data_IF_440500105689
#
_entry.id   IF_440500105689
#
_cell.length_a   1.000
_cell.length_b   1.000
_cell.length_c   1.000
_cell.angle_alpha   90.00
_cell.angle_beta   90.00
_cell.angle_gamma   90.00
#
_symmetry.space_group_name_H-M   'P 1'
#
loop_
_entity.id
_entity.type
_entity.pdbx_description
1 polymer ?
#
# COMPACT_ATOMS: atom_id res chain seq x y z
N UNK A 1 -0.75 -0.20 -18.49
CA UNK A 1 0.03 -1.15 -18.70
C UNK A 1 1.53 -0.84 -18.84
N UNK A 2 2.32 0.78 -18.52
CA UNK A 2 3.57 0.98 -18.33
C UNK A 2 3.42 0.82 -16.71
N UNK A 3 2.52 1.11 -16.06
CA UNK A 3 2.16 0.59 -14.55
C UNK A 3 2.76 -0.36 -14.03
N UNK A 4 2.29 -1.49 -14.17
CA UNK A 4 2.59 -2.66 -14.31
C UNK A 4 4.12 -3.15 -14.39
N UNK A 5 4.73 -2.90 -15.79
CA UNK A 5 5.65 -2.68 -15.78
C UNK A 5 7.13 -2.03 -15.10
N UNK A 6 6.59 -0.71 -14.74
CA UNK A 6 7.33 0.02 -13.89
C UNK A 6 7.11 -0.57 -12.52
N UNK A 7 6.35 -0.83 -11.79
CA UNK A 7 6.23 -1.77 -10.68
C UNK A 7 6.95 -2.82 -10.60
N UNK A 8 7.43 -3.42 -11.80
CA UNK A 8 8.26 -4.86 -11.80
C UNK A 8 9.73 -4.09 -11.93
N UNK A 9 9.96 -3.35 -12.43
CA UNK A 9 11.29 -2.75 -12.58
C UNK A 9 11.76 -1.63 -11.53
N UNK A 10 10.92 -1.51 -10.45
CA UNK A 10 10.54 -0.90 -9.49
C UNK A 10 11.91 -1.67 -8.74
N UNK A 11 11.74 -2.88 -8.39
CA UNK A 11 11.47 -3.95 -7.15
C UNK A 11 12.19 -3.85 -6.40
N UNK A 12 11.06 -2.76 -5.69
CA UNK A 12 10.38 -2.58 -4.42
C UNK A 12 8.85 -3.24 -4.15
N UNK A 13 8.39 -3.52 -5.19
CA UNK A 13 6.97 -4.24 -4.76
C UNK A 13 7.04 -5.45 -4.76
N UNK A 14 7.05 -6.03 -4.11
CA UNK A 14 7.22 -7.76 -4.14
C UNK A 14 5.26 -8.45 -3.92
N UNK A 15 5.38 -9.07 -4.91
CA UNK A 15 3.95 -9.59 -4.97
C UNK A 15 3.52 -11.12 -4.61
N UNK A 16 2.87 -11.23 -3.88
CA UNK A 16 2.10 -12.76 -3.35
C UNK A 16 1.55 -13.64 -4.62
N UNK A 17 2.31 -14.11 -5.57
CA UNK A 17 1.77 -14.26 -6.59
C UNK A 17 0.64 -15.94 -6.29
N UNK A 18 1.29 -16.71 -5.47
CA UNK A 18 0.43 -17.88 -5.16
C UNK A 18 -1.14 -17.57 -4.39
N UNK A 19 -0.94 -15.98 -3.65
CA UNK A 19 -2.14 -15.30 -2.90
C UNK A 19 -2.81 -14.87 -4.51
N UNK A 20 -2.28 -14.09 -5.07
CA UNK A 20 -3.25 -13.71 -6.49
C UNK A 20 -3.98 -15.06 -6.86
N UNK A 21 -2.80 -16.11 -7.21
CA UNK A 21 -3.61 -17.12 -7.88
C UNK A 21 -5.02 -17.41 -7.48
N UNK A 22 -4.77 -17.55 -5.83
CA UNK A 22 -5.68 -18.61 -5.08
C UNK A 22 -6.50 -17.34 -5.07
N UNK A 23 -6.86 -16.38 -5.08
CA UNK A 23 -8.22 -14.89 -5.61
C UNK A 23 -8.56 -15.56 -6.66
N UNK A 24 -7.86 -15.57 -7.63
CA UNK A 24 -8.59 -15.84 -9.00
C UNK A 24 -9.31 -16.91 -9.02
N UNK A 25 -8.97 -18.08 -8.86
CA UNK A 25 -9.45 -19.11 -8.30
C UNK A 25 -10.79 -19.27 -7.66
N UNK A 26 -10.63 -18.94 -6.91
CA UNK A 26 -11.75 -18.25 -5.61
C UNK A 26 -13.10 -17.66 -6.68
N UNK A 27 -12.84 -16.79 -6.43
CA UNK A 27 -13.61 -15.48 -6.89
C UNK A 27 -13.86 -16.24 -8.82
N UNK A 28 -13.04 -16.47 -9.97
CA UNK A 28 -13.56 -16.37 -11.16
C UNK A 28 -12.69 -15.11 -11.92
N UNK A 29 -12.15 -15.12 -12.82
CA UNK A 29 -11.53 -14.00 -13.40
C UNK A 29 -11.97 -12.72 -13.81
N UNK A 30 -13.17 -12.68 -14.00
CA UNK A 30 -13.87 -11.44 -14.21
C UNK A 30 -14.02 -10.78 -12.67
N UNK A 31 -14.48 -11.52 -11.88
CA UNK A 31 -14.49 -10.60 -10.51
C UNK A 31 -13.35 -10.95 -9.38
N UNK A 32 -12.16 -11.58 -10.18
CA UNK A 32 -11.09 -11.38 -9.11
C UNK A 32 -10.64 -10.08 -9.87
N UNK A 33 -10.63 -9.94 -10.95
CA UNK A 33 -9.79 -9.02 -11.48
C UNK A 33 -11.13 -7.04 -11.24
N UNK A 34 -12.24 -7.31 -11.12
CA UNK A 34 -12.67 -5.96 -10.08
C UNK A 34 -12.61 -5.88 -8.84
N UNK A 35 -12.38 -7.10 -8.34
CA UNK A 35 -11.56 -6.87 -6.84
C UNK A 35 -10.33 -6.40 -6.84
N UNK A 36 -9.55 -6.58 -7.68
CA UNK A 36 -8.00 -6.25 -7.61
C UNK A 36 -8.04 -4.95 -8.14
N UNK A 37 -9.23 -4.53 -9.18
CA UNK A 37 -9.14 -3.17 -9.20
C UNK A 37 -9.63 -2.25 -8.26
N UNK A 38 -10.39 -2.54 -7.61
CA UNK A 38 -11.24 -1.92 -6.89
C UNK A 38 -10.27 -1.36 -5.20
N UNK A 39 -9.47 -2.67 -5.43
CA UNK A 39 -8.41 -2.34 -3.97
C UNK A 39 -7.57 -1.66 -4.64
N UNK A 40 -6.95 -1.40 -5.72
CA UNK A 40 -5.61 -0.65 -5.71
C UNK A 40 -6.30 0.93 -5.76
N UNK A 41 -8.06 0.83 -6.37
CA UNK A 41 -8.04 2.21 -6.32
C UNK A 41 -8.46 2.83 -4.62
N UNK A 42 -9.11 2.00 -3.98
CA UNK A 42 -9.06 2.21 -2.37
C UNK A 42 -7.71 2.34 -1.49
N UNK A 43 -6.51 1.96 -2.09
CA UNK A 43 -5.15 1.99 -1.55
C UNK A 43 -4.87 3.26 -2.31
N UNK A 44 -4.86 3.71 -3.53
CA UNK A 44 -4.49 4.93 -4.18
C UNK A 44 -4.86 6.21 -3.15
N UNK A 45 -6.58 6.20 -2.93
CA UNK A 45 -7.33 7.08 -2.70
C UNK A 45 -6.85 7.61 -0.96
N UNK A 46 -6.49 5.91 -0.04
CA UNK A 46 -5.68 6.53 1.27
C UNK A 46 -4.14 6.83 1.13
N UNK A 47 -3.67 6.40 0.10
CA UNK A 47 -2.31 6.76 0.25
C UNK A 47 -2.03 8.27 0.03
N UNK A 48 -3.23 9.16 -0.78
CA UNK A 48 -3.47 10.49 -1.07
C UNK A 48 -3.37 10.92 0.09
N UNK A 49 -4.33 10.69 0.76
CA UNK A 49 -4.69 11.29 2.26
C UNK A 49 -3.77 11.28 3.09
N UNK A 50 -2.76 10.19 3.12
CA UNK A 50 -1.57 10.47 4.05
C UNK A 50 -0.54 11.47 3.06
N UNK A 51 -0.83 10.97 2.59
CA UNK A 51 0.30 12.48 1.69
C UNK A 51 0.19 13.63 1.64
N UNK A 52 -1.16 14.06 2.14
CA UNK A 52 -1.54 15.19 2.46
C UNK A 52 -1.49 15.19 3.63
N UNK A 53 -1.84 14.52 4.42
CA UNK A 53 -1.45 14.54 6.61
C UNK A 53 0.05 14.74 6.68
N UNK A 54 0.96 14.24 5.74
CA UNK A 54 2.07 14.10 5.85
C UNK A 54 2.43 15.78 5.33
N UNK A 55 1.91 15.98 4.32
CA UNK A 55 2.85 17.32 4.10
C UNK A 55 2.23 18.59 4.69
N UNK A 56 0.98 18.01 5.35
CA UNK A 56 0.59 19.85 6.23
C UNK A 56 0.77 19.24 7.69
N UNK A 57 1.58 17.95 8.25
CA UNK A 57 2.09 17.83 9.64
C UNK A 57 0.57 16.81 10.71
N UNK A 58 -0.83 16.94 9.82
CA UNK A 58 -1.82 16.05 10.72
C UNK A 58 -1.65 15.00 10.59
N UNK A 59 -0.95 14.17 11.39
CA UNK A 59 -0.40 12.35 11.50
C UNK A 59 -1.92 11.85 12.57
N UNK A 60 -2.94 12.78 13.18
CA UNK A 60 -2.92 12.01 13.81
C UNK A 60 -3.83 10.35 12.93
N UNK A 61 -4.31 10.82 12.21
CA UNK A 61 -5.18 9.94 11.09
C UNK A 61 -4.73 9.01 10.63
N UNK A 62 -3.02 9.26 10.49
CA UNK A 62 -2.50 8.22 9.45
C UNK A 62 -2.16 6.81 10.28
N UNK A 63 -2.35 7.02 11.36
CA UNK A 63 -2.60 5.11 11.64
C UNK A 63 -3.27 4.27 11.15
N UNK A 64 -5.19 5.07 11.30
CA UNK A 64 -6.17 4.30 11.23
C UNK A 64 -6.09 4.03 9.37
N UNK A 65 -5.75 4.93 8.24
CA UNK A 65 -5.38 5.02 7.50
C UNK A 65 -4.63 4.34 6.62
N UNK A 66 -2.90 3.92 7.58
CA UNK A 66 -2.16 3.15 7.13
C UNK A 66 -2.80 1.62 7.34
N UNK A 67 -3.30 1.26 8.47
CA UNK A 67 -3.84 -0.10 8.41
C UNK A 67 -4.84 -0.36 7.38
N UNK A 68 -5.90 0.37 7.28
CA UNK A 68 -7.19 0.24 5.91
C UNK A 68 -5.94 -0.25 4.91
N UNK A 69 -4.75 0.71 4.14
CA UNK A 69 -3.64 0.14 3.10
C UNK A 69 -3.41 -0.83 3.41
N UNK A 70 -2.46 -1.31 4.96
CA UNK A 70 -2.44 -2.64 5.54
C UNK A 70 -3.33 -3.92 4.59
N UNK A 71 -4.24 -3.57 5.33
CA UNK A 71 -5.16 -5.05 4.68
C UNK A 71 -5.80 -4.66 3.38
N UNK A 72 -5.97 -3.69 3.03
CA UNK A 72 -6.10 -3.97 1.12
C UNK A 72 -5.07 -4.42 0.66
N UNK A 73 -3.75 -4.01 0.88
CA UNK A 73 -2.56 -4.37 0.50
C UNK A 73 -2.85 -6.20 0.39
N UNK A 74 -2.25 -7.02 1.34
CA UNK A 74 -2.85 -8.13 2.09
C UNK A 74 -3.62 -9.01 1.21
N UNK A 75 -4.68 -8.24 1.09
CA UNK A 75 -6.10 -9.06 0.47
C UNK A 75 -5.56 -9.29 -1.09
N UNK A 76 -5.07 -8.50 -1.30
CA UNK A 76 -4.45 -8.79 -2.87
C UNK A 76 -2.61 -8.62 -3.11
N UNK A 77 -2.38 -9.29 -1.86
CA UNK A 77 -0.86 -9.77 -2.22
C UNK A 77 0.18 -8.92 -2.50
N UNK A 78 0.26 -7.70 -1.99
CA UNK A 78 1.02 -6.63 -2.10
C UNK A 78 2.06 -6.43 -0.59
N UNK A 79 2.86 -7.54 -0.67
CA UNK A 79 3.62 -8.23 0.51
C UNK A 79 4.51 -6.42 0.88
N UNK A 80 5.13 -6.05 -0.15
CA UNK A 80 6.32 -4.85 0.44
C UNK A 80 5.29 -3.71 0.89
N UNK A 81 4.53 -3.65 0.04
CA UNK A 81 3.79 -2.12 0.58
C UNK A 81 2.89 -2.17 1.42
N UNK A 82 1.96 -3.60 2.03
CA UNK A 82 2.20 -3.63 3.31
C UNK A 82 2.86 -3.37 4.17
N UNK A 83 4.51 -3.62 4.27
CA UNK A 83 5.12 -3.86 4.95
C UNK A 83 5.91 -2.45 5.47
N UNK A 84 5.50 -1.48 4.49
CA UNK A 84 6.18 -0.30 4.71
C UNK A 84 5.07 0.79 5.02
N UNK A 85 3.96 0.47 4.55
CA UNK A 85 2.86 1.38 5.24
C UNK A 85 2.74 1.09 6.47
N UNK A 86 2.68 -0.13 6.99
CA UNK A 86 2.28 -0.51 8.36
C UNK A 86 3.62 -0.05 8.98
N UNK A 87 5.04 -0.60 8.83
CA UNK A 87 5.69 1.00 9.21
C UNK A 87 5.66 2.07 9.42
N UNK A 88 4.97 2.85 8.61
CA UNK A 88 4.60 4.10 8.83
C UNK A 88 3.83 4.31 9.45
N UNK A 89 3.10 3.67 9.93
CA UNK A 89 1.58 3.71 10.88
C UNK A 89 1.85 3.60 12.15
N UNK A 90 3.23 2.73 12.07
CA UNK A 90 3.63 2.30 13.83
C UNK A 90 4.61 3.18 13.99
N UNK A 91 5.22 4.11 13.00
CA UNK A 91 6.25 5.11 13.35
C UNK A 91 5.40 6.53 13.85
N UNK A 92 4.15 6.73 13.26
CA UNK A 92 3.40 7.75 13.60
C UNK A 92 3.17 7.53 14.80
N UNK A 93 2.46 6.31 15.37
CA UNK A 93 1.43 5.93 16.55
C UNK A 93 2.69 6.35 17.62
N UNK A 94 3.92 6.11 17.11
CA UNK A 94 5.25 5.87 18.35
C UNK A 94 5.43 7.93 18.66
N UNK A 95 4.86 8.18 17.55
CA UNK A 95 5.47 9.47 17.51
C UNK A 95 6.95 9.54 16.91
N UNK A 96 7.39 8.94 16.79
CA UNK A 96 9.10 8.50 15.99
C UNK A 96 9.06 9.54 14.91
N UNK A 97 8.99 10.62 14.67
CA UNK A 97 9.39 11.92 13.46
C UNK A 97 11.00 11.62 11.97
N UNK A 98 11.35 10.97 13.17
CA UNK A 98 12.92 10.53 12.21
C UNK A 98 12.68 9.32 11.59
N UNK A 99 11.46 8.10 12.23
CA UNK A 99 11.68 7.04 11.38
C UNK A 99 10.21 7.39 10.28
N UNK A 100 9.48 8.14 10.97
CA UNK A 100 8.69 8.52 9.94
C UNK A 100 8.65 8.79 8.79
N UNK A 101 9.54 9.96 8.63
CA UNK A 101 10.33 10.50 7.48
C UNK A 101 10.77 9.47 6.50
N UNK A 102 12.40 8.87 7.43
CA UNK A 102 12.74 7.97 6.67
C UNK A 102 11.70 6.71 5.78
N UNK A 103 10.50 6.24 6.43
CA UNK A 103 9.93 5.09 6.14
C UNK A 103 9.23 5.90 4.83
N UNK A 104 8.18 7.36 5.30
CA UNK A 104 7.52 7.96 3.84
C UNK A 104 8.62 7.93 3.06
N UNK A 105 9.93 8.36 2.82
CA UNK A 105 10.70 8.35 1.53
C UNK A 105 10.74 7.16 0.87
N UNK A 106 10.78 5.69 1.97
CA UNK A 106 10.79 4.80 1.20
C UNK A 106 9.44 4.24 0.24
N UNK A 107 8.69 4.12 1.07
CA UNK A 107 6.86 4.56 0.53
C UNK A 107 6.66 5.09 -0.38
N UNK A 108 7.39 6.54 -0.69
CA UNK A 108 7.27 7.63 -2.13
C UNK A 108 8.13 6.84 -3.05
N UNK A 109 9.16 5.89 -2.61
CA UNK A 109 10.11 5.08 -4.22
C UNK A 109 9.27 4.01 -4.54
N UNK A 110 8.82 3.34 -3.37
CA UNK A 110 7.76 2.29 -3.69
C UNK A 110 6.74 2.79 -4.94
N UNK A 111 6.24 3.83 -4.74
CA UNK A 111 4.65 4.30 -5.43
C UNK A 111 5.60 4.51 -6.81
N UNK A 112 6.54 5.09 -6.91
CA UNK A 112 7.10 5.78 -8.05
C UNK A 112 7.42 4.72 -9.10
#
# INVERSE_FOLDING_TARGET
MASVVELRQSERIQIDAPRLEALFRQMGDRAAEGFVMDSIEDISDRLAEIELATRIGALDDVPVKAERVVSLCNGIGLISLARVTGDLGAAAVRGDMIAYRAVWERLVRIGD
#
